data_IF_319346029274
#
_entry.id   IF_319346029274
#
_cell.length_a   1.000
_cell.length_b   1.000
_cell.length_c   1.000
_cell.angle_alpha   90.00
_cell.angle_beta   90.00
_cell.angle_gamma   90.00
#
_symmetry.space_group_name_H-M   'P 1'
#
loop_
_entity.id
_entity.type
_entity.pdbx_description
1 polymer ?
#
# COMPACT_ATOMS: atom_id res chain seq x y z
N UNK A 1 -4.66 -19.76 6.71
CA UNK A 1 -3.26 -19.53 5.46
C UNK A 1 -2.62 -18.73 5.78
N UNK A 2 -1.39 -19.14 6.45
CA UNK A 2 -0.37 -19.09 7.14
C UNK A 2 -0.02 -17.35 6.83
N UNK A 3 0.25 -16.18 7.17
CA UNK A 3 0.39 -15.08 7.31
C UNK A 3 1.65 -15.01 7.25
N UNK A 4 2.53 -14.98 5.82
CA UNK A 4 4.36 -14.77 5.05
C UNK A 4 4.09 -13.24 5.74
N UNK A 5 4.99 -13.47 7.09
CA UNK A 5 5.86 -12.37 7.80
C UNK A 5 6.96 -11.91 6.85
N UNK A 6 6.96 -11.13 6.23
CA UNK A 6 7.89 -9.97 5.49
C UNK A 6 8.43 -9.51 6.27
N UNK A 7 9.90 -9.49 6.44
CA UNK A 7 11.00 -8.86 6.97
C UNK A 7 10.75 -7.20 6.48
N UNK A 8 11.02 -6.55 6.82
CA UNK A 8 10.97 -4.93 7.22
C UNK A 8 12.05 -4.54 5.57
N UNK A 9 13.08 -5.22 5.09
CA UNK A 9 13.64 -4.99 4.15
C UNK A 9 13.10 -5.75 2.65
N UNK A 10 12.48 -6.70 2.85
CA UNK A 10 11.70 -7.32 2.03
C UNK A 10 10.42 -6.47 1.83
N UNK A 11 9.58 -5.59 2.99
CA UNK A 11 8.80 -4.89 2.19
C UNK A 11 9.30 -3.63 2.08
N UNK A 12 10.41 -3.15 1.88
CA UNK A 12 10.75 -1.89 1.24
C UNK A 12 11.13 -2.37 -0.44
N UNK A 13 11.62 -3.02 -0.51
CA UNK A 13 12.03 -3.73 -1.82
C UNK A 13 11.24 -3.97 -2.59
N UNK A 14 9.33 -4.30 -1.94
CA UNK A 14 8.39 -4.51 -2.36
C UNK A 14 7.59 -3.23 -2.88
N UNK A 15 7.53 -2.01 -2.09
CA UNK A 15 7.02 -0.77 -1.84
C UNK A 15 7.80 0.10 -3.03
N UNK A 16 9.08 -0.42 -3.25
CA UNK A 16 10.18 0.51 -4.44
C UNK A 16 9.96 -0.42 -5.66
N UNK A 17 9.33 -1.53 -5.77
CA UNK A 17 9.45 -2.08 -7.43
C UNK A 17 8.00 -1.84 -7.26
N UNK A 18 7.01 -2.05 -6.18
CA UNK A 18 5.64 -1.30 -6.51
C UNK A 18 5.06 0.19 -7.04
N UNK A 19 6.11 1.65 -6.63
CA UNK A 19 6.72 2.56 -6.87
C UNK A 19 6.65 2.83 -8.31
N UNK A 20 7.79 1.51 -9.20
CA UNK A 20 7.77 1.59 -10.34
C UNK A 20 6.70 1.41 -11.29
N UNK A 21 6.08 0.40 -10.73
CA UNK A 21 5.18 0.09 -11.54
C UNK A 21 3.71 0.84 -11.73
N UNK A 22 3.63 1.98 -12.23
CA UNK A 22 2.76 2.84 -11.83
C UNK A 22 1.50 2.01 -12.66
N UNK A 23 1.04 1.54 -13.52
CA UNK A 23 0.25 0.95 -13.77
C UNK A 23 -0.63 -0.06 -12.99
N UNK A 24 0.04 -0.63 -11.80
CA UNK A 24 -0.66 -0.89 -10.71
C UNK A 24 -1.35 -0.25 -9.70
N UNK A 25 -1.07 1.10 -9.55
CA UNK A 25 -1.48 1.82 -8.63
C UNK A 25 -1.68 3.24 -9.06
N UNK A 26 -1.63 3.93 -9.93
CA UNK A 26 -2.01 5.17 -10.49
C UNK A 26 -2.68 5.13 -11.58
N UNK A 27 -4.38 5.12 -10.72
CA UNK A 27 -5.59 4.93 -11.60
C UNK A 27 -5.58 6.16 -12.67
N UNK A 28 -4.18 7.30 -12.93
CA UNK A 28 -3.95 8.39 -13.92
C UNK A 28 -3.30 7.87 -14.99
N UNK A 29 -2.56 6.94 -14.89
CA UNK A 29 -1.82 6.61 -15.47
C UNK A 29 -2.84 5.46 -16.89
N UNK A 30 -2.21 5.84 -18.13
CA UNK A 30 -2.81 5.36 -19.76
C UNK A 30 -3.15 4.04 -19.32
N UNK A 31 -1.75 3.18 -18.84
CA UNK A 31 -1.98 1.82 -18.82
C UNK A 31 -2.51 1.05 -17.75
N UNK A 32 -2.75 2.05 -16.61
CA UNK A 32 -3.78 1.42 -15.17
C UNK A 32 -5.09 0.76 -15.82
N UNK A 33 -5.63 0.97 -17.07
CA UNK A 33 -6.94 0.34 -17.93
C UNK A 33 -6.64 -0.78 -18.54
N UNK A 34 -5.43 -1.22 -19.06
CA UNK A 34 -4.72 -1.98 -19.61
C UNK A 34 -4.08 -3.37 -18.70
N UNK A 35 -5.40 -4.75 -19.05
CA UNK A 35 -4.80 -5.62 -18.92
C UNK A 35 -3.94 -6.19 -18.77
N UNK A 36 -3.23 -6.33 -19.89
CA UNK A 36 -1.81 -7.04 -20.41
C UNK A 36 -0.63 -5.98 -19.98
N UNK A 37 -0.68 -4.63 -20.07
CA UNK A 37 -0.14 -3.67 -19.32
C UNK A 37 0.55 -4.40 -17.97
N UNK A 38 -0.67 -4.47 -17.16
CA UNK A 38 -0.58 -4.77 -15.91
C UNK A 38 -0.31 -5.58 -15.03
N UNK A 39 -1.03 -7.41 -15.94
CA UNK A 39 -0.47 -8.46 -16.23
C UNK A 39 1.66 -8.52 -15.97
N UNK A 40 1.89 -7.65 -17.38
CA UNK A 40 3.57 -7.64 -17.29
C UNK A 40 4.09 -6.97 -15.83
N UNK A 41 3.46 -6.04 -15.82
CA UNK A 41 4.27 -5.38 -14.74
C UNK A 41 4.34 -6.32 -13.35
N UNK A 42 3.05 -6.88 -13.08
CA UNK A 42 2.86 -7.80 -11.95
C UNK A 42 3.81 -9.29 -11.93
N UNK A 43 3.68 -9.66 -13.39
CA UNK A 43 5.24 -10.61 -13.46
C UNK A 43 5.83 -10.05 -12.97
N UNK A 44 6.97 -9.35 -13.99
CA UNK A 44 7.87 -8.28 -13.78
C UNK A 44 8.30 -8.33 -12.08
N UNK A 45 7.29 -7.50 -11.18
CA UNK A 45 7.40 -7.25 -9.74
C UNK A 45 7.57 -8.62 -9.13
N UNK A 46 6.90 -10.00 -9.40
CA UNK A 46 6.78 -10.73 -9.03
C UNK A 46 8.41 -11.93 -8.89
N UNK A 47 8.59 -11.79 -10.45
CA UNK A 47 10.44 -11.84 -10.68
C UNK A 47 11.17 -11.31 -9.78
N UNK A 48 11.31 -9.73 -9.75
CA UNK A 48 12.21 -9.42 -9.41
C UNK A 48 12.22 -9.48 -7.70
N UNK A 49 10.83 -9.77 -6.87
CA UNK A 49 10.94 -10.07 -5.67
C UNK A 49 11.37 -11.60 -5.12
N UNK A 50 11.71 -11.96 -6.33
CA UNK A 50 12.67 -13.77 -6.46
C UNK A 50 12.32 -14.56 -4.96
N UNK A 51 10.93 -14.43 -4.62
CA UNK A 51 10.75 -15.11 -3.36
C UNK A 51 10.05 -16.17 -4.13
N UNK A 52 10.34 -17.42 -3.08
CA UNK A 52 9.36 -18.77 -3.31
C UNK A 52 7.97 -18.36 -3.26
N UNK A 53 7.43 -19.10 -3.66
CA UNK A 53 5.97 -18.87 -3.52
C UNK A 53 5.11 -17.65 -3.29
N UNK A 54 5.20 -17.08 -4.32
CA UNK A 54 4.56 -15.48 -4.27
C UNK A 54 4.38 -15.41 -5.68
N UNK A 55 2.63 -15.41 -5.61
CA UNK A 55 1.74 -15.59 -6.86
C UNK A 55 1.54 -14.50 -7.22
N UNK A 56 0.67 -14.16 -8.01
CA UNK A 56 -0.32 -13.03 -8.69
C UNK A 56 -1.28 -12.62 -7.18
N UNK A 57 -1.80 -13.83 -6.49
CA UNK A 57 -2.92 -13.89 -5.84
C UNK A 57 -2.33 -12.92 -4.48
N UNK A 58 -0.86 -13.31 -4.12
CA UNK A 58 0.07 -12.96 -3.18
C UNK A 58 0.37 -11.51 -3.87
N UNK A 59 0.72 -10.92 -4.83
CA UNK A 59 1.04 -9.76 -5.32
C UNK A 59 -0.21 -9.23 -4.70
N UNK A 60 -1.93 -9.40 -5.24
CA UNK A 60 -2.33 -8.39 -5.07
C UNK A 60 -2.77 -8.08 -3.49
N UNK A 61 -2.80 -9.27 -2.80
CA UNK A 61 -3.13 -9.11 -1.25
C UNK A 61 -1.97 -8.18 -0.35
N UNK A 62 -0.65 -8.25 -0.93
CA UNK A 62 0.33 -7.68 -0.45
C UNK A 62 0.71 -6.06 -0.67
N UNK A 63 -0.38 -5.60 -2.38
CA UNK A 63 -0.97 -4.56 -2.08
C UNK A 63 -1.97 -4.22 -1.67
N UNK A 64 -3.09 -4.59 -1.44
CA UNK A 64 -4.15 -4.64 0.08
C UNK A 64 -3.50 -4.52 0.89
N UNK A 65 -2.71 -5.06 1.58
CA UNK A 65 -2.24 -4.77 3.17
C UNK A 65 -1.38 -3.44 2.90
N UNK A 66 -0.35 -3.24 2.27
CA UNK A 66 0.26 -2.11 1.86
C UNK A 66 -0.48 -0.55 2.01
N UNK A 67 -1.64 -0.52 0.94
CA UNK A 67 -2.64 0.39 1.31
C UNK A 67 -3.06 0.67 2.17
N UNK A 68 -3.82 -0.75 2.94
CA UNK A 68 -4.72 -0.47 4.05
C UNK A 68 -3.62 -0.08 5.21
N UNK A 69 -2.39 -0.43 5.30
CA UNK A 69 -1.77 -0.11 6.48
C UNK A 69 -1.32 1.31 6.25
N UNK A 70 -0.64 1.90 4.99
CA UNK A 70 -0.77 3.13 4.90
C UNK A 70 -1.66 4.22 4.81
N UNK A 71 -3.56 4.25 4.52
CA UNK A 71 -4.39 4.48 5.16
C UNK A 71 -4.55 4.20 6.61
N UNK A 72 -4.17 3.66 7.40
CA UNK A 72 -4.43 3.63 8.46
C UNK A 72 -2.88 4.26 9.63
N UNK A 73 -1.91 4.80 9.01
CA UNK A 73 -0.96 5.22 9.25
C UNK A 73 -1.33 6.82 9.35
N UNK A 74 -1.43 7.01 8.04
CA UNK A 74 -1.72 8.10 7.34
C UNK A 74 -2.83 9.14 8.44
N UNK A 75 -4.36 7.78 8.65
CA UNK A 75 -5.25 8.36 9.45
C UNK A 75 -4.74 9.03 11.17
N UNK A 76 -3.98 7.82 11.30
CA UNK A 76 -3.24 8.22 12.82
C UNK A 76 -2.41 9.54 13.25
N UNK A 77 -1.45 9.86 11.96
CA UNK A 77 -0.77 11.00 11.74
C UNK A 77 -2.02 12.26 11.48
N UNK A 78 -3.35 12.13 10.86
CA UNK A 78 -4.04 13.34 10.91
C UNK A 78 -4.49 13.05 11.77
N UNK A 79 -4.82 12.09 13.03
CA UNK A 79 -5.97 12.27 14.43
C UNK A 79 -4.87 13.16 15.11
N UNK A 80 -3.42 12.62 15.25
CA UNK A 80 -2.63 13.66 16.34
C UNK A 80 -3.10 15.17 15.86
N UNK A 81 -2.40 15.03 14.72
CA UNK A 81 -2.91 16.96 14.62
C UNK A 81 -3.84 17.29 14.77
N UNK A 82 -4.65 16.56 14.52
CA UNK A 82 -5.98 17.57 14.66
C UNK A 82 -6.55 17.31 16.26
N UNK A 83 -5.95 16.55 16.98
CA UNK A 83 -5.84 16.49 18.83
C UNK A 83 -4.99 17.67 19.13
N UNK A 84 -4.47 18.56 18.53
CA UNK A 84 -4.05 19.70 18.93
C UNK A 84 -2.45 19.01 19.97
N UNK A 85 -2.22 17.85 19.55
CA UNK A 85 -0.92 17.48 19.59
C UNK A 85 0.17 18.34 19.04
N UNK A 86 1.40 18.82 20.04
CA UNK A 86 2.22 19.84 19.20
C UNK A 86 3.11 19.10 18.01
N UNK A 87 3.93 19.86 17.27
CA UNK A 87 4.78 19.21 16.16
C UNK A 87 5.75 18.44 16.56
N UNK A 88 6.25 18.83 17.95
CA UNK A 88 7.60 17.65 18.16
C UNK A 88 6.76 16.36 18.96
N UNK A 89 5.76 16.46 19.15
CA UNK A 89 4.96 15.47 20.14
C UNK A 89 4.20 13.95 18.08
N UNK A 90 4.41 14.98 17.36
CA UNK A 90 3.73 14.22 16.16
C UNK A 90 3.88 12.98 15.65
N UNK A 91 2.65 12.20 16.19
CA UNK A 91 3.27 10.66 15.16
C UNK A 91 3.98 10.76 14.16
N UNK A 92 5.07 9.96 14.23
CA UNK A 92 5.25 9.61 13.12
C UNK A 92 5.58 8.08 12.73
N UNK A 93 4.93 7.71 11.48
CA UNK A 93 5.26 6.05 11.18
C UNK A 93 6.58 5.63 11.21
N UNK A 94 6.77 4.67 12.09
CA UNK A 94 8.19 3.99 12.53
C UNK A 94 8.12 2.69 12.02
N UNK A 95 7.45 2.99 10.41
CA UNK A 95 7.37 2.01 9.06
C UNK A 95 8.85 2.30 8.37
N UNK A 96 9.76 1.30 7.75
CA UNK A 96 10.37 1.71 7.05
C UNK A 96 10.19 2.05 5.54
N UNK A 97 8.95 0.99 5.07
CA UNK A 97 8.58 1.18 3.96
C UNK A 97 7.58 2.76 3.81
N UNK A 98 7.36 3.02 4.67
CA UNK A 98 6.24 4.35 4.89
C UNK A 98 6.49 5.51 4.23
N UNK A 99 7.52 5.79 4.50
CA UNK A 99 8.27 6.93 3.52
C UNK A 99 7.84 7.12 1.90
N UNK A 100 8.45 5.77 1.62
CA UNK A 100 8.71 5.44 0.21
C UNK A 100 7.28 5.41 -0.57
N UNK A 101 6.41 4.54 0.55
CA UNK A 101 4.82 5.14 0.03
C UNK A 101 4.00 5.82 -0.09
N UNK A 102 4.53 6.91 0.99
CA UNK A 102 4.06 8.51 1.21
C UNK A 102 4.63 9.14 0.29
N UNK A 103 5.92 8.84 -0.77
CA UNK A 103 6.24 9.70 -2.04
C UNK A 103 4.92 9.56 -2.94
N UNK A 104 3.80 8.25 -3.52
CA UNK A 104 3.57 8.04 -3.98
C UNK A 104 1.85 7.69 -4.09
N UNK A 105 1.97 7.54 -2.84
CA UNK A 105 0.16 6.50 -2.51
C UNK A 105 -0.41 8.09 -2.03
N UNK A 106 0.21 9.04 -1.45
CA UNK A 106 -0.59 10.33 -0.80
C UNK A 106 -1.53 11.00 -1.97
N UNK A 107 -1.63 10.66 -3.40
CA UNK A 107 -1.95 11.70 -4.58
C UNK A 107 -3.19 10.89 -5.07
N UNK A 108 -3.26 9.43 -4.77
CA UNK A 108 -4.18 8.42 -5.56
C UNK A 108 -4.79 8.17 -3.95
N UNK A 109 -4.74 8.06 -2.47
CA UNK A 109 -5.01 7.90 -1.63
C UNK A 109 -6.10 8.90 -1.06
N UNK A 110 -5.58 10.23 -1.25
CA UNK A 110 -6.44 11.13 -0.72
C UNK A 110 -7.42 11.47 -1.85
N UNK A 111 -7.56 11.19 -3.38
CA UNK A 111 -8.24 11.45 -4.23
C UNK A 111 -9.40 10.17 -4.16
N UNK A 112 -9.18 9.02 -3.35
CA UNK A 112 -10.17 8.26 -2.94
C UNK A 112 -10.88 8.18 -1.77
N UNK A 113 -10.89 9.14 -0.74
CA UNK A 113 -11.70 9.36 0.47
C UNK A 113 -12.86 9.99 -0.37
N UNK A 114 -12.96 11.04 -1.28
CA UNK A 114 -13.94 11.39 -2.08
C UNK A 114 -14.69 10.07 -2.96
N UNK A 115 -13.94 9.21 -3.14
CA UNK A 115 -15.20 8.44 -3.87
C UNK A 115 -14.98 7.01 -3.29
N UNK A 116 -15.37 7.02 -2.17
CA UNK A 116 -16.25 4.93 -1.91
C UNK A 116 -16.97 4.92 -0.73
N UNK A 117 -18.43 4.78 -1.02
CA UNK A 117 -18.99 4.15 0.52
C UNK A 117 -18.26 3.19 1.05
N UNK A 118 -18.77 3.34 2.52
CA UNK A 118 -18.87 2.34 3.61
C UNK A 118 -19.21 0.98 3.42
N UNK A 119 -17.47 0.25 3.35
CA UNK A 119 -17.51 -0.85 3.29
C UNK A 119 -17.11 -1.83 4.88
N UNK A 120 -18.22 -1.54 5.67
CA UNK A 120 -17.63 -1.71 7.37
C UNK A 120 -17.35 -3.73 6.94
N UNK A 121 -16.01 -3.58 7.54
CA UNK A 121 -15.40 -4.79 8.02
C UNK A 121 -16.04 -5.14 9.38
N UNK A 122 -17.00 -5.94 9.41
CA UNK A 122 -17.28 -6.20 11.23
C UNK A 122 -16.30 -7.33 10.75
N UNK A 123 -15.51 -7.53 11.99
CA UNK A 123 -14.78 -8.31 12.32
C UNK A 123 -15.87 -9.17 13.76
N UNK A 124 -16.81 -10.33 13.41
CA UNK A 124 -16.79 -11.23 14.40
C UNK A 124 -15.94 -12.22 14.87
N UNK A 125 -15.94 -11.72 16.28
CA UNK A 125 -15.19 -12.69 17.36
C UNK A 125 -16.27 -13.54 18.15
N UNK A 126 -16.10 -14.50 17.35
CA UNK A 126 -17.13 -15.91 18.72
C UNK A 126 -16.05 -17.21 18.24
#
# INVERSE_FOLDING_TARGET
MAVKRWTEAQTLKFVELYEDAECLWNFRHALYKNKDARDTASRNLINQMNLPNFDNNDLKNKIKNIRSTYVQEVNKIKRAIKSGMSPDESYVSHLPWFNTAHRFLKEVVNTREHFSNHVSRKYTHQ
#
